data_IF_345173895348
#
_entry.id   IF_345173895348
#
_cell.length_a   1.000
_cell.length_b   1.000
_cell.length_c   1.000
_cell.angle_alpha   90.00
_cell.angle_beta   90.00
_cell.angle_gamma   90.00
#
_symmetry.space_group_name_H-M   'P 1'
#
loop_
_entity.id
_entity.type
_entity.pdbx_description
1 polymer ?
#
# COMPACT_ATOMS: atom_id res chain seq x y z
N UNK A 1 7.14 -31.06 -75.12
CA UNK A 1 6.99 -29.94 -73.84
C UNK A 1 6.31 -30.72 -72.48
N UNK A 2 7.32 -31.10 -71.67
CA UNK A 2 7.35 -32.13 -70.39
C UNK A 2 6.47 -32.41 -70.09
N UNK A 3 6.36 -34.11 -69.88
CA UNK A 3 5.87 -34.65 -69.20
C UNK A 3 6.21 -34.45 -68.03
N UNK A 4 5.79 -34.02 -66.50
CA UNK A 4 5.89 -34.03 -65.18
C UNK A 4 5.91 -35.83 -64.69
N UNK A 5 7.49 -35.84 -64.65
CA UNK A 5 7.40 -37.42 -63.53
C UNK A 5 6.39 -37.52 -63.01
N UNK A 6 5.66 -37.35 -62.62
CA UNK A 6 4.56 -37.63 -61.05
C UNK A 6 4.89 -39.13 -60.61
N UNK A 7 5.78 -39.25 -59.07
CA UNK A 7 6.53 -40.41 -58.51
C UNK A 7 5.42 -41.25 -58.64
N UNK A 8 5.36 -42.53 -58.90
CA UNK A 8 4.21 -44.03 -58.89
C UNK A 8 3.95 -44.01 -57.04
N UNK A 9 3.21 -44.53 -56.87
CA UNK A 9 2.94 -44.81 -55.84
C UNK A 9 3.24 -45.70 -54.83
N UNK A 10 4.72 -46.32 -55.43
CA UNK A 10 5.34 -47.44 -54.79
C UNK A 10 6.56 -46.15 -54.73
N UNK A 11 6.83 -45.57 -55.23
CA UNK A 11 8.28 -44.57 -55.34
C UNK A 11 7.51 -43.50 -54.10
N UNK A 12 5.95 -42.92 -53.96
CA UNK A 12 5.84 -42.21 -52.63
C UNK A 12 5.54 -43.08 -51.36
N UNK A 13 6.03 -44.08 -51.53
CA UNK A 13 5.50 -44.93 -50.52
C UNK A 13 7.20 -45.35 -49.69
N UNK A 14 7.91 -45.12 -50.53
CA UNK A 14 9.40 -45.17 -50.24
C UNK A 14 10.29 -44.04 -49.72
N UNK A 15 9.86 -42.97 -50.48
CA UNK A 15 10.10 -41.81 -49.94
C UNK A 15 9.71 -41.49 -48.77
N UNK A 16 8.19 -41.89 -48.34
CA UNK A 16 8.00 -41.41 -47.19
C UNK A 16 8.61 -42.33 -45.98
N UNK A 17 8.74 -43.91 -46.15
CA UNK A 17 9.43 -44.78 -45.36
C UNK A 17 11.01 -43.98 -45.14
N UNK A 18 11.67 -43.65 -45.99
CA UNK A 18 12.79 -43.48 -46.04
C UNK A 18 12.80 -41.84 -45.34
N UNK A 19 11.97 -41.32 -45.15
CA UNK A 19 12.20 -40.10 -44.54
C UNK A 19 11.53 -40.31 -42.95
N UNK A 20 10.84 -41.15 -42.67
CA UNK A 20 10.35 -41.26 -41.38
C UNK A 20 11.59 -42.10 -41.03
N UNK A 21 12.49 -43.04 -41.73
CA UNK A 21 13.65 -43.68 -40.80
C UNK A 21 14.86 -42.38 -40.93
N UNK A 22 15.20 -41.45 -41.50
CA UNK A 22 16.10 -40.69 -41.27
C UNK A 22 15.35 -39.76 -40.16
N UNK A 23 14.12 -39.71 -39.89
CA UNK A 23 13.43 -38.88 -38.68
C UNK A 23 14.39 -39.52 -37.65
N UNK A 24 13.62 -40.65 -37.50
CA UNK A 24 14.06 -41.62 -36.01
C UNK A 24 15.49 -41.57 -35.69
N UNK A 25 16.17 -41.69 -37.11
CA UNK A 25 17.53 -42.36 -36.82
C UNK A 25 18.41 -40.62 -36.11
N UNK A 26 17.58 -39.21 -36.50
CA UNK A 26 18.35 -38.21 -36.19
C UNK A 26 17.53 -37.67 -34.30
N UNK A 27 16.67 -38.48 -34.49
CA UNK A 27 15.96 -38.47 -32.88
C UNK A 27 16.94 -39.33 -31.83
N UNK A 28 17.18 -40.55 -32.40
CA UNK A 28 18.17 -41.72 -31.76
C UNK A 28 19.36 -41.27 -31.16
N UNK A 29 19.86 -40.11 -32.74
CA UNK A 29 21.05 -39.77 -32.51
C UNK A 29 21.28 -38.30 -31.16
N UNK A 30 20.20 -37.43 -31.47
CA UNK A 30 20.22 -36.18 -30.58
C UNK A 30 19.50 -36.61 -28.84
N UNK A 31 18.92 -38.18 -28.97
CA UNK A 31 19.01 -38.67 -27.33
C UNK A 31 19.98 -39.34 -26.83
N UNK A 32 21.08 -39.36 -27.52
CA UNK A 32 22.57 -39.98 -27.18
C UNK A 32 23.60 -39.02 -27.03
N UNK A 33 23.15 -37.95 -27.80
CA UNK A 33 24.28 -36.87 -27.86
C UNK A 33 24.57 -36.64 -26.44
N UNK A 34 25.88 -36.49 -25.43
CA UNK A 34 26.20 -36.08 -24.64
C UNK A 34 26.37 -33.99 -24.59
N UNK A 35 26.69 -33.71 -25.79
CA UNK A 35 26.63 -32.32 -25.64
C UNK A 35 25.09 -31.95 -25.24
N UNK A 36 24.38 -32.62 -25.64
CA UNK A 36 22.85 -32.18 -25.52
C UNK A 36 22.36 -31.93 -24.15
N UNK A 37 22.80 -33.05 -23.25
CA UNK A 37 22.63 -33.32 -21.94
C UNK A 37 23.33 -32.28 -20.89
N UNK A 38 24.64 -32.20 -21.76
CA UNK A 38 25.74 -30.98 -20.66
C UNK A 38 24.33 -29.41 -20.63
N UNK A 39 24.15 -29.12 -22.11
CA UNK A 39 23.53 -27.99 -22.47
C UNK A 39 22.05 -27.67 -21.04
N UNK A 40 22.02 -28.80 -20.92
CA UNK A 40 20.17 -29.38 -20.44
C UNK A 40 20.80 -29.30 -18.87
N UNK A 41 21.81 -29.82 -18.06
CA UNK A 41 21.95 -29.36 -17.02
C UNK A 41 22.98 -28.22 -16.27
N UNK A 42 23.54 -27.36 -17.74
CA UNK A 42 23.84 -26.06 -17.46
C UNK A 42 22.27 -24.89 -17.02
N UNK A 43 21.30 -25.50 -18.37
CA UNK A 43 20.29 -24.43 -18.17
C UNK A 43 19.75 -25.09 -17.33
N UNK A 44 19.42 -26.36 -16.44
CA UNK A 44 18.61 -26.27 -14.84
C UNK A 44 19.56 -25.84 -13.83
N UNK A 45 21.04 -25.77 -14.00
CA UNK A 45 21.73 -24.98 -12.91
C UNK A 45 21.40 -23.71 -12.82
N UNK A 46 21.11 -22.95 -14.18
CA UNK A 46 20.87 -21.44 -14.08
C UNK A 46 19.83 -21.17 -13.52
N UNK A 47 18.94 -21.84 -14.20
CA UNK A 47 17.13 -21.82 -13.22
C UNK A 47 17.22 -22.09 -11.95
N UNK A 48 18.18 -22.93 -11.63
CA UNK A 48 17.65 -23.18 -10.06
C UNK A 48 18.43 -22.18 -9.27
N UNK A 49 19.17 -21.16 -9.80
CA UNK A 49 20.16 -19.98 -9.67
C UNK A 49 18.94 -19.52 -9.71
N UNK A 50 18.55 -18.94 -10.53
CA UNK A 50 17.54 -17.84 -10.90
C UNK A 50 16.07 -18.42 -9.38
N UNK A 51 15.56 -18.96 -9.71
CA UNK A 51 14.78 -19.43 -8.57
C UNK A 51 14.77 -19.31 -7.17
N UNK A 52 16.17 -19.30 -6.93
CA UNK A 52 16.74 -19.26 -5.49
C UNK A 52 16.87 -17.54 -5.44
N UNK A 53 17.62 -17.04 -6.18
CA UNK A 53 17.54 -15.67 -5.97
C UNK A 53 16.38 -14.48 -6.29
N UNK A 54 15.20 -15.20 -6.74
CA UNK A 54 13.98 -14.64 -6.94
C UNK A 54 12.96 -14.77 -5.63
N UNK A 55 13.78 -16.04 -5.05
CA UNK A 55 12.74 -16.71 -3.67
C UNK A 55 13.18 -15.73 -2.30
N UNK A 56 14.86 -15.43 -2.36
CA UNK A 56 15.12 -14.15 -1.76
C UNK A 56 14.57 -12.80 -2.01
N UNK A 57 14.72 -12.37 -3.25
CA UNK A 57 14.33 -11.12 -3.39
C UNK A 57 12.94 -11.24 -2.70
N UNK A 58 12.15 -11.86 -3.04
CA UNK A 58 10.43 -12.04 -2.69
C UNK A 58 10.36 -11.65 -1.27
N UNK A 59 11.03 -12.70 -0.71
CA UNK A 59 11.37 -12.73 1.29
C UNK A 59 11.71 -11.18 1.68
N UNK A 60 12.75 -10.21 1.13
CA UNK A 60 12.97 -9.29 1.18
C UNK A 60 11.73 -8.20 1.13
N UNK A 61 11.19 -8.47 -0.25
CA UNK A 61 10.00 -7.48 -0.12
C UNK A 61 9.33 -7.08 0.45
N UNK A 62 8.66 -8.82 0.65
CA UNK A 62 7.19 -8.77 1.42
C UNK A 62 8.08 -8.45 3.05
N UNK A 63 8.97 -8.56 3.37
CA UNK A 63 9.64 -8.38 4.58
C UNK A 63 9.40 -6.32 4.88
N UNK A 64 10.07 -5.46 3.74
CA UNK A 64 9.86 -4.57 3.72
C UNK A 64 8.55 -3.99 3.00
N UNK A 65 7.50 -4.48 2.81
CA UNK A 65 6.17 -4.35 3.08
C UNK A 65 5.38 -4.25 3.70
N UNK A 66 5.92 -5.40 4.59
CA UNK A 66 5.73 -5.09 6.18
C UNK A 66 5.82 -4.31 6.99
N UNK A 67 6.94 -3.91 7.14
CA UNK A 67 7.21 -2.95 7.84
C UNK A 67 6.74 -1.34 7.32
N UNK A 68 6.67 -0.67 5.99
CA UNK A 68 6.51 -0.06 5.94
C UNK A 68 4.50 0.01 6.11
N UNK A 69 4.01 -0.66 5.66
CA UNK A 69 2.57 -0.57 6.07
C UNK A 69 2.26 -1.12 7.81
N UNK A 70 3.34 -1.51 8.95
CA UNK A 70 3.29 -1.05 9.86
C UNK A 70 3.48 0.16 10.80
N UNK A 71 4.62 0.88 9.47
CA UNK A 71 5.09 2.54 10.30
C UNK A 71 3.61 3.28 9.14
N UNK A 72 3.39 3.21 8.29
CA UNK A 72 2.01 3.98 7.90
C UNK A 72 1.01 3.56 8.91
N UNK A 73 0.94 2.74 9.73
CA UNK A 73 -0.38 2.33 10.55
C UNK A 73 0.18 3.37 11.73
N UNK A 74 1.33 3.20 12.56
CA UNK A 74 1.71 4.23 13.25
C UNK A 74 1.71 5.61 13.65
N UNK A 75 1.90 6.19 12.06
CA UNK A 75 1.88 7.42 11.38
C UNK A 75 0.84 8.20 11.57
N UNK A 76 -0.73 7.23 10.84
CA UNK A 76 -1.75 7.02 10.68
C UNK A 76 -2.65 7.27 12.61
N UNK A 77 -1.87 6.52 13.40
CA UNK A 77 -2.51 6.66 14.83
C UNK A 77 -2.11 7.70 15.29
N UNK A 78 -0.96 8.13 15.13
CA UNK A 78 -0.18 9.62 15.80
C UNK A 78 -1.00 10.92 15.14
N UNK A 79 -1.18 10.69 13.97
CA UNK A 79 -2.06 11.80 13.12
C UNK A 79 -3.16 11.95 13.76
N UNK A 80 -3.97 10.91 14.18
CA UNK A 80 -5.20 10.80 14.82
C UNK A 80 -5.01 11.24 16.61
N UNK A 81 -3.98 10.92 17.22
CA UNK A 81 -4.15 11.08 18.27
C UNK A 81 -3.68 12.99 18.30
N UNK A 82 -2.62 13.35 17.51
CA UNK A 82 -2.62 14.70 17.87
C UNK A 82 -3.81 15.40 17.39
N UNK A 83 -4.64 15.35 16.24
CA UNK A 83 -6.14 15.81 16.04
C UNK A 83 -6.85 15.55 16.85
N UNK A 84 -6.96 14.44 17.65
CA UNK A 84 -7.54 14.46 19.04
C UNK A 84 -7.44 15.59 20.23
N UNK A 85 -6.10 15.37 20.31
CA UNK A 85 -5.30 16.30 21.12
C UNK A 85 -5.79 18.03 20.35
N UNK A 86 -5.55 18.26 19.42
CA UNK A 86 -5.80 19.89 19.05
C UNK A 86 -7.20 19.63 19.52
N UNK A 87 -8.25 19.28 19.27
CA UNK A 87 -9.56 19.47 19.44
C UNK A 87 -9.68 19.43 20.88
N UNK A 88 -9.23 18.47 21.60
CA UNK A 88 -9.60 18.65 23.20
C UNK A 88 -8.99 19.85 24.01
N UNK A 89 -7.70 20.19 23.15
CA UNK A 89 -7.41 21.57 23.68
C UNK A 89 -8.41 23.19 22.69
N UNK A 90 -8.40 23.05 22.09
CA UNK A 90 -9.94 24.32 21.35
C UNK A 90 -10.84 24.05 22.37
N UNK A 91 -11.38 23.02 22.81
CA UNK A 91 -12.63 23.00 23.14
C UNK A 91 -12.36 23.38 24.44
N UNK A 92 -11.06 23.17 25.16
CA UNK A 92 -10.90 23.66 26.91
C UNK A 92 -10.56 24.83 27.08
N UNK A 93 -10.12 25.60 25.74
CA UNK A 93 -9.70 27.03 25.65
C UNK A 93 -11.00 27.65 25.40
N UNK A 94 -12.09 27.08 24.37
CA UNK A 94 -13.38 27.79 24.21
C UNK A 94 -14.02 27.66 25.65
N UNK A 95 -14.20 26.82 26.01
CA UNK A 95 -14.94 26.59 27.55
C UNK A 95 -14.28 27.83 28.89
N UNK A 96 -13.33 27.90 28.58
CA UNK A 96 -12.39 28.99 29.21
C UNK A 96 -12.49 30.17 28.93
N UNK A 97 -12.61 30.66 28.24
CA UNK A 97 -12.97 31.88 27.67
C UNK A 97 -14.75 32.25 27.79
N UNK A 98 -15.24 31.11 27.84
CA UNK A 98 -16.56 31.41 27.68
C UNK A 98 -16.83 31.24 29.88
N UNK A 99 -16.38 30.84 30.09
CA UNK A 99 -16.18 31.34 31.76
C UNK A 99 -15.90 32.36 32.36
N UNK A 100 -14.23 32.59 31.70
CA UNK A 100 -14.04 34.10 31.90
C UNK A 100 -15.10 34.96 31.45
N UNK A 101 -15.74 35.14 30.46
CA UNK A 101 -16.69 36.24 29.86
C UNK A 101 -18.26 36.09 30.47
N UNK A 102 -18.66 34.76 31.24
CA UNK A 102 -19.57 34.61 32.13
C UNK A 102 -19.29 35.71 33.86
N UNK A 103 -17.95 35.44 33.89
CA UNK A 103 -17.10 35.98 35.43
C UNK A 103 -17.31 37.30 35.01
N UNK A 104 -16.50 37.82 34.09
CA UNK A 104 -16.70 39.23 33.77
C UNK A 104 -18.23 39.79 33.30
N UNK A 105 -19.25 39.28 32.71
CA UNK A 105 -20.55 39.47 32.91
C UNK A 105 -21.15 39.70 34.59
N UNK A 106 -20.99 38.67 35.19
CA UNK A 106 -21.88 38.92 36.56
C UNK A 106 -20.52 39.75 37.43
N UNK A 107 -19.81 40.27 37.26
CA UNK A 107 -18.82 41.24 38.22
C UNK A 107 -19.54 42.68 37.68
N UNK A 108 -19.74 43.02 36.58
CA UNK A 108 -20.41 43.89 36.19
C UNK A 108 -21.91 44.30 36.25
N UNK A 109 -21.99 43.11 36.48
CA UNK A 109 -23.31 43.38 36.71
C UNK A 109 -23.81 43.43 38.47
N UNK A 110 -22.86 43.05 39.46
CA UNK A 110 -22.35 43.39 40.86
C UNK A 110 -22.27 44.39 41.14
N UNK A 111 -21.27 45.00 40.08
CA UNK A 111 -21.14 46.80 39.98
C UNK A 111 -22.10 47.96 39.82
N UNK A 112 -22.89 47.18 38.78
CA UNK A 112 -24.44 47.93 38.67
C UNK A 112 -25.33 47.93 39.42
N UNK A 113 -25.56 47.01 40.29
CA UNK A 113 -26.44 46.73 41.35
C UNK A 113 -25.87 47.28 42.80
N UNK A 114 -24.54 47.02 43.07
CA UNK A 114 -24.03 48.12 44.27
C UNK A 114 -24.28 49.93 43.61
N UNK A 115 -23.69 50.35 42.66
CA UNK A 115 -24.08 51.45 42.12
C UNK A 115 -25.64 52.07 42.42
N UNK A 116 -26.37 51.29 41.87
CA UNK A 116 -28.03 51.68 42.04
C UNK A 116 -28.37 51.49 43.32
N UNK A 117 -28.09 50.30 44.25
CA UNK A 117 -28.16 50.38 45.86
C UNK A 117 -27.64 51.69 46.33
N UNK A 118 -26.47 51.77 45.88
CA UNK A 118 -25.79 53.44 46.88
C UNK A 118 -27.08 54.63 46.29
N UNK A 119 -27.39 54.90 45.09
CA UNK A 119 -27.82 55.82 44.39
C UNK A 119 -29.85 56.01 45.28
N UNK A 120 -29.65 54.79 45.20
CA UNK A 120 -31.45 54.29 45.89
C UNK A 120 -31.21 54.98 47.63
N UNK A 121 -30.29 54.82 48.36
CA UNK A 121 -30.04 54.89 49.50
C UNK A 121 -29.87 56.71 49.57
N UNK A 122 -28.97 57.15 48.87
CA UNK A 122 -29.02 58.20 48.78
C UNK A 122 -30.41 59.37 48.38
N UNK A 123 -31.00 58.59 48.07
CA UNK A 123 -32.66 59.41 46.99
C UNK A 123 -32.97 58.99 48.44
N UNK A 124 -33.39 58.21 49.14
CA UNK A 124 -33.83 58.15 50.15
C UNK A 124 -33.33 58.82 51.52
N UNK A 125 -32.44 59.16 51.73
CA UNK A 125 -31.83 60.22 52.59
C UNK A 125 -32.36 61.76 52.26
N UNK A 126 -32.16 62.01 50.77
CA UNK A 126 -32.58 63.09 50.57
C UNK A 126 -33.55 63.42 50.31
N UNK A 127 -35.04 62.36 50.71
CA UNK A 127 -36.14 62.46 50.66
C UNK A 127 -36.91 62.30 52.60
N UNK A 128 -35.61 62.56 53.29
CA UNK A 128 -35.83 62.26 54.96
C UNK A 128 -35.70 63.81 55.86
N UNK A 129 -34.69 64.11 54.63
CA UNK A 129 -34.55 65.68 55.04
C UNK A 129 -35.01 66.61 54.55
#
# INVERSE_FOLDING_TARGET
>A
MSSFLEPDLRQRRNTAAAAKKATLDKIRALANDPALEARRAEREAIIKARVAREAEREAVKKAREAELAAQAARDLELAKQAEAKVKAEEEQLKAELEAADAALKAEQKAARDRRYAERKAAKKERRKG
#
